data_IF_942106963561
#
_entry.id   IF_942106963561
#
_cell.length_a   1.000
_cell.length_b   1.000
_cell.length_c   1.000
_cell.angle_alpha   90.00
_cell.angle_beta   90.00
_cell.angle_gamma   90.00
#
_symmetry.space_group_name_H-M   'P 1'
#
loop_
_entity.id
_entity.type
_entity.pdbx_description
1 polymer ?
#
# COMPACT_ATOMS: atom_id res chain seq x y z
N UNK A 1 6.94 1.45 6.20
CA UNK A 1 6.57 0.42 5.25
C UNK A 1 5.96 1.22 4.03
N UNK A 2 5.90 0.64 2.60
CA UNK A 2 5.52 1.62 1.36
C UNK A 2 4.07 1.18 0.97
N UNK A 3 3.39 2.04 1.08
CA UNK A 3 2.06 1.74 0.44
C UNK A 3 1.17 2.08 -0.50
N UNK A 4 0.59 1.17 -1.24
CA UNK A 4 0.38 2.05 -2.74
C UNK A 4 -0.99 2.81 -2.57
N UNK A 5 -0.65 4.29 -3.50
CA UNK A 5 -2.05 5.20 -3.07
C UNK A 5 -3.17 5.04 -3.18
N UNK A 6 -4.09 4.14 -4.33
CA UNK A 6 -4.93 3.75 -4.53
C UNK A 6 -5.25 2.62 -3.62
N UNK A 7 -4.90 2.87 -2.66
CA UNK A 7 -4.92 1.14 -1.25
C UNK A 7 -5.95 -0.11 -1.99
N UNK A 8 -6.05 -1.09 -1.95
CA UNK A 8 -7.30 -1.91 -2.27
C UNK A 8 -7.64 -2.29 -1.17
N UNK A 9 -8.68 -2.44 -0.73
CA UNK A 9 -9.41 -2.30 0.53
C UNK A 9 -10.78 -3.44 0.47
N UNK A 10 -10.67 -4.52 1.57
CA UNK A 10 -12.02 -5.25 1.57
C UNK A 10 -13.22 -4.40 2.38
N UNK A 11 -14.20 -3.94 1.98
CA UNK A 11 -15.56 -3.13 2.16
C UNK A 11 -15.83 -2.91 3.85
N UNK A 12 -15.33 -4.42 4.46
CA UNK A 12 -15.41 -4.68 6.53
C UNK A 12 -14.20 -3.63 7.04
N UNK A 13 -13.05 -3.48 6.01
CA UNK A 13 -11.88 -2.71 6.29
C UNK A 13 -12.07 -1.10 5.93
N UNK A 14 -12.84 -0.69 5.26
CA UNK A 14 -13.04 0.49 4.95
C UNK A 14 -12.67 1.38 5.96
N UNK A 15 -13.49 0.76 6.63
CA UNK A 15 -13.49 2.27 8.50
C UNK A 15 -12.76 2.29 8.91
N UNK A 16 -11.77 1.45 9.38
CA UNK A 16 -10.55 1.02 10.44
C UNK A 16 -9.49 1.09 9.89
N UNK A 17 -9.60 1.19 8.56
CA UNK A 17 -8.32 1.21 7.42
C UNK A 17 -6.89 1.73 7.97
N UNK A 18 -7.14 3.15 8.06
CA UNK A 18 -6.05 4.29 8.80
C UNK A 18 -5.26 3.70 9.85
N UNK A 19 -6.28 2.96 11.03
CA UNK A 19 -5.84 2.51 12.34
C UNK A 19 -5.84 1.20 12.22
N UNK A 20 -5.55 0.28 11.19
CA UNK A 20 -5.48 -0.64 10.63
C UNK A 20 -4.07 -0.80 10.61
N UNK A 21 -3.55 -0.15 9.22
CA UNK A 21 -2.20 0.52 8.89
C UNK A 21 -1.15 1.52 9.52
N UNK A 22 -2.22 1.78 10.77
CA UNK A 22 -1.24 2.41 12.25
C UNK A 22 -0.55 1.06 12.98
N UNK A 23 -1.63 0.22 13.29
CA UNK A 23 -1.04 -0.76 14.07
C UNK A 23 0.07 -1.46 13.21
N UNK A 24 -0.12 -2.16 12.11
CA UNK A 24 0.93 -3.06 11.50
C UNK A 24 2.28 -2.01 11.53
N UNK A 25 2.49 -0.76 11.02
CA UNK A 25 3.23 -0.01 10.93
C UNK A 25 4.47 0.09 12.20
N UNK A 26 3.67 0.31 13.07
CA UNK A 26 3.79 -0.16 15.10
C UNK A 26 4.29 -1.32 15.43
N UNK A 27 4.15 -2.50 15.03
CA UNK A 27 4.44 -3.71 15.08
C UNK A 27 3.44 -4.13 16.26
N UNK A 28 2.45 -3.68 15.71
CA UNK A 28 1.29 -4.29 16.73
C UNK A 28 0.05 -5.35 15.78
N UNK A 29 0.06 -6.56 16.76
CA UNK A 29 -0.78 -7.81 16.17
C UNK A 29 -2.41 -7.27 15.85
N UNK A 30 -1.84 -7.83 14.54
CA UNK A 30 -3.80 -7.36 13.59
C UNK A 30 -4.22 -8.91 12.92
N UNK A 31 -4.42 -9.65 14.26
CA UNK A 31 -5.18 -10.95 13.95
C UNK A 31 -6.06 -10.93 12.32
N UNK A 32 -6.15 -11.83 11.67
CA UNK A 32 -7.35 -11.72 10.60
C UNK A 32 -7.64 -10.87 9.41
N UNK A 33 -6.07 -10.01 9.27
CA UNK A 33 -5.77 -9.13 8.10
C UNK A 33 -5.02 -9.97 7.53
N UNK A 34 -4.83 -9.70 6.15
CA UNK A 34 -4.40 -10.20 5.37
C UNK A 34 -3.78 -9.06 4.63
N UNK A 35 -2.82 -9.04 4.10
CA UNK A 35 -2.21 -8.02 2.73
C UNK A 35 -1.70 -8.86 2.08
N UNK A 36 -2.27 -7.83 0.26
CA UNK A 36 -1.73 -8.30 -1.10
C UNK A 36 -0.66 -7.41 -1.08
N UNK A 37 0.75 -7.92 -1.48
CA UNK A 37 1.71 -7.10 -1.87
C UNK A 37 2.73 -7.51 -3.19
N UNK A 38 2.97 -6.48 -3.41
CA UNK A 38 3.93 -6.41 -4.85
C UNK A 38 5.02 -8.17 -4.45
N UNK A 39 4.78 -8.13 -5.77
CA UNK A 39 6.02 -9.57 -5.62
C UNK A 39 6.87 -9.70 -5.16
N UNK A 40 7.50 -10.42 -4.21
CA UNK A 40 9.07 -10.15 -3.66
C UNK A 40 10.18 -11.04 -3.98
N UNK A 41 9.75 -11.53 -5.50
CA UNK A 41 10.53 -12.07 -6.37
C UNK A 41 10.48 -12.42 -7.42
N UNK A 42 11.03 -12.67 -8.15
CA UNK A 42 10.60 -12.40 -10.14
C UNK A 42 9.73 -13.44 -10.54
N UNK A 43 9.57 -14.40 -9.94
CA UNK A 43 8.55 -15.63 -11.07
C UNK A 43 6.79 -15.58 -10.40
N UNK A 44 6.99 -14.53 -9.09
CA UNK A 44 5.33 -14.49 -8.36
C UNK A 44 4.78 -13.11 -9.12
N UNK A 45 3.18 -13.39 -9.12
CA UNK A 45 2.79 -12.27 -9.86
C UNK A 45 2.57 -11.28 -8.78
N UNK A 46 1.82 -12.16 -7.32
CA UNK A 46 1.59 -11.38 -6.36
C UNK A 46 2.12 -11.81 -5.27
N UNK A 47 2.58 -11.33 -3.83
CA UNK A 47 2.64 -11.99 -2.33
C UNK A 47 1.17 -11.73 -1.84
N UNK A 48 0.58 -12.83 -0.77
CA UNK A 48 -0.07 -12.39 0.01
C UNK A 48 0.31 -13.17 1.52
N UNK A 49 0.57 -12.11 2.36
CA UNK A 49 0.66 -12.10 3.53
C UNK A 49 -0.20 -11.74 4.54
N UNK A 50 -0.43 -12.82 5.68
CA UNK A 50 -0.82 -12.47 7.49
C UNK A 50 -0.03 -10.87 7.51
N UNK A 51 -0.94 -10.00 8.22
CA UNK A 51 -0.56 -9.00 8.88
C UNK A 51 1.13 -9.36 10.04
N UNK A 52 0.22 -10.30 10.63
CA UNK A 52 0.94 -10.76 11.83
C UNK A 52 2.60 -11.33 11.48
N UNK A 53 2.71 -11.59 9.95
CA UNK A 53 3.68 -12.00 9.93
C UNK A 53 4.69 -11.19 9.55
N UNK A 54 4.35 -9.51 9.29
CA UNK A 54 4.59 -8.57 10.19
C UNK A 54 5.43 -8.56 11.24
N UNK A 55 4.75 -9.08 12.53
CA UNK A 55 5.74 -9.16 13.40
C UNK A 55 7.29 -9.19 13.32
N UNK A 56 7.57 -10.19 12.74
CA UNK A 56 8.70 -10.79 12.51
C UNK A 56 9.42 -9.21 12.01
N UNK A 57 11.03 -9.11 12.46
CA UNK A 57 11.96 -7.91 12.31
C UNK A 57 12.06 -8.08 10.25
N UNK A 58 12.39 -9.21 10.52
CA UNK A 58 12.92 -9.35 8.64
C UNK A 58 11.67 -9.00 8.07
N UNK A 59 10.65 -9.76 8.17
CA UNK A 59 9.52 -9.62 6.67
C UNK A 59 8.90 -7.97 7.27
N UNK A 60 8.82 -7.54 8.37
CA UNK A 60 8.83 -6.14 8.57
C UNK A 60 9.57 -4.98 7.41
N UNK A 61 10.73 -5.28 7.32
CA UNK A 61 11.63 -4.64 6.80
C UNK A 61 11.62 -4.95 5.14
N UNK A 62 11.93 -6.31 4.85
CA UNK A 62 11.91 -6.57 3.36
C UNK A 62 10.40 -6.52 2.95
N UNK A 63 9.52 -6.11 3.79
CA UNK A 63 7.87 -5.86 3.07
C UNK A 63 8.11 -5.32 1.72
N UNK A 64 7.16 -5.62 0.96
CA UNK A 64 7.44 -4.92 -0.57
C UNK A 64 6.02 -4.15 -0.58
N UNK A 65 5.65 -2.93 -1.79
CA UNK A 65 5.20 -2.35 -1.66
C UNK A 65 3.53 -2.96 -1.24
N UNK A 66 2.95 -2.96 -0.61
CA UNK A 66 1.21 -3.25 0.08
C UNK A 66 0.38 -2.61 -1.04
N UNK A 67 -0.23 -3.63 -1.62
CA UNK A 67 -1.33 -3.11 -2.58
C UNK A 67 -2.66 -3.04 -2.13
N UNK A 68 -3.03 -3.98 -1.47
CA UNK A 68 -4.62 -4.38 -0.66
C UNK A 68 -4.46 -5.05 0.12
N UNK A 69 -5.77 -5.26 1.15
CA UNK A 69 -6.08 -4.99 2.53
C UNK A 69 -7.58 -6.04 2.61
N UNK A 70 -7.80 -7.08 3.21
CA UNK A 70 -8.44 -7.93 3.13
C UNK A 70 -8.85 -8.07 4.95
N UNK A 71 -10.40 -8.87 5.18
CA UNK A 71 -10.22 -9.52 6.69
C UNK A 71 -9.81 -11.40 6.39
N UNK A 72 -9.54 -12.01 5.23
CA UNK A 72 -9.74 -13.09 4.89
C UNK A 72 -8.32 -13.23 3.96
N UNK A 73 -7.72 -14.74 4.47
CA UNK A 73 -7.06 -15.19 2.87
C UNK A 73 -7.75 -15.53 1.77
N UNK A 74 -9.06 -16.01 2.04
CA UNK A 74 -10.09 -15.82 0.29
C UNK A 74 -10.09 -15.20 -0.07
N UNK A 75 -10.64 -13.97 0.56
CA UNK A 75 -10.93 -12.44 0.01
C UNK A 75 -9.27 -11.58 -0.36
N UNK A 76 -8.54 -11.97 -0.06
CA UNK A 76 -6.96 -11.69 -0.24
C UNK A 76 -6.77 -12.38 -2.15
N UNK A 77 -7.39 -13.60 -1.93
CA UNK A 77 -6.99 -14.16 -3.26
C UNK A 77 -8.05 -14.06 -4.80
N UNK A 78 -9.47 -13.72 -4.21
CA UNK A 78 -9.92 -13.26 -4.58
C UNK A 78 -9.88 -11.91 -5.41
N UNK A 79 -9.05 -11.18 -4.60
CA UNK A 79 -8.97 -10.03 -4.78
C UNK A 79 -7.63 -9.73 -5.64
N UNK A 80 -7.03 -10.39 -5.78
CA UNK A 80 -5.47 -10.54 -6.02
C UNK A 80 -5.51 -10.89 -7.61
N UNK A 81 -6.45 -12.59 -7.76
CA UNK A 81 -6.96 -12.86 -8.63
C UNK A 81 -7.92 -11.49 -9.59
N UNK A 82 -8.58 -10.77 -8.94
CA UNK A 82 -9.16 -9.79 -10.15
C UNK A 82 -8.13 -8.96 -10.37
N UNK A 83 -7.31 -8.29 -9.31
CA UNK A 83 -5.84 -7.74 -10.24
C UNK A 83 -5.27 -8.02 -11.42
N UNK A 84 -5.01 -8.85 -11.08
CA UNK A 84 -4.34 -9.97 -12.03
C UNK A 84 -4.54 -10.22 -13.65
N UNK A 85 -6.06 -10.72 -13.61
CA UNK A 85 -7.06 -10.74 -14.48
C UNK A 85 -6.93 -9.09 -15.51
N UNK A 86 -7.64 -7.97 -14.28
CA UNK A 86 -7.19 -6.81 -15.01
C UNK A 86 -6.33 -6.37 -15.43
N UNK A 87 -4.95 -6.49 -15.01
CA UNK A 87 -3.82 -6.04 -15.62
C UNK A 87 -3.80 -6.62 -16.98
N UNK A 88 -3.96 -7.77 -17.13
CA UNK A 88 -3.99 -9.03 -18.51
C UNK A 88 -4.84 -8.18 -19.26
N UNK A 89 -5.82 -8.16 -18.84
CA UNK A 89 -6.98 -7.49 -19.93
C UNK A 89 -5.99 -5.94 -19.96
N UNK A 90 -5.75 -4.95 -19.42
CA UNK A 90 -5.35 -3.70 -19.96
C UNK A 90 -3.93 -3.75 -20.46
N UNK A 91 -2.99 -4.40 -19.66
CA UNK A 91 -1.61 -4.42 -20.35
C UNK A 91 -1.50 -5.32 -21.25
N UNK A 92 -2.03 -6.44 -21.60
CA UNK A 92 -1.84 -7.22 -22.52
C UNK A 92 -0.29 -8.10 -21.89
N UNK A 93 -0.17 -8.49 -20.31
CA UNK A 93 0.78 -8.85 -19.75
C UNK A 93 0.15 -9.50 -17.64
N UNK A 94 0.71 -10.06 -17.56
CA UNK A 94 0.57 -10.56 -15.77
C UNK A 94 1.37 -9.83 -15.24
N UNK A 95 1.78 -8.39 -15.70
CA UNK A 95 2.65 -7.42 -15.06
C UNK A 95 1.15 -6.63 -14.05
N UNK A 96 1.38 -6.52 -13.04
CA UNK A 96 0.48 -5.72 -11.90
C UNK A 96 0.50 -4.87 -11.20
N UNK A 97 2.38 -3.96 -11.80
CA UNK A 97 2.82 -3.10 -11.17
C UNK A 97 2.52 -2.19 -12.43
N UNK A 98 2.44 -1.97 -13.51
CA UNK A 98 2.48 -1.55 -14.75
C UNK A 98 1.09 -0.83 -14.73
N UNK A 99 0.13 -1.77 -14.75
CA UNK A 99 -1.53 -1.91 -14.32
C UNK A 99 -2.09 -0.51 -13.01
N UNK A 100 -0.77 -0.68 -12.11
CA UNK A 100 -1.36 -0.03 -10.79
C UNK A 100 -0.89 1.43 -11.13
N UNK A 101 0.29 1.57 -12.12
CA UNK A 101 0.57 2.79 -12.22
C UNK A 101 0.06 3.48 -13.13
N UNK A 102 -0.25 2.94 -14.03
CA UNK A 102 -1.86 3.39 -15.20
C UNK A 102 -3.52 3.95 -14.78
N UNK A 103 -3.22 3.88 -12.98
CA UNK A 103 -4.66 3.81 -12.61
C UNK A 103 -4.28 5.22 -11.48
N UNK A 104 -3.25 5.73 -11.22
CA UNK A 104 -2.99 6.83 -10.56
C UNK A 104 -2.68 8.33 -11.60
N UNK A 105 -3.48 9.19 -10.86
CA UNK A 105 -2.66 10.35 -11.96
C UNK A 105 -1.34 10.89 -12.06
N UNK A 106 -0.68 11.38 -13.17
CA UNK A 106 0.66 11.05 -13.50
C UNK A 106 1.36 12.16 -12.37
N UNK A 107 0.93 12.82 -11.45
CA UNK A 107 1.39 13.66 -10.24
C UNK A 107 1.17 13.03 -8.95
N UNK A 108 0.96 11.73 -8.74
CA UNK A 108 0.62 11.33 -7.64
C UNK A 108 1.71 9.99 -7.35
N UNK A 109 2.36 9.94 -5.96
CA UNK A 109 3.59 9.21 -6.02
C UNK A 109 2.83 7.64 -6.25
N UNK A 110 3.51 6.84 -6.03
CA UNK A 110 3.44 5.16 -6.73
C UNK A 110 3.03 4.72 -5.38
N UNK A 111 3.60 5.13 -4.51
CA UNK A 111 3.71 4.62 -3.18
C UNK A 111 3.96 5.51 -2.23
N UNK A 112 3.42 5.34 -0.95
CA UNK A 112 3.21 6.24 0.22
C UNK A 112 4.09 5.84 1.02
N UNK A 113 4.99 6.40 1.63
CA UNK A 113 5.96 5.56 2.69
C UNK A 113 5.66 6.06 4.34
N UNK A 114 5.39 5.24 4.93
CA UNK A 114 5.00 5.40 6.49
C UNK A 114 6.14 5.22 7.13
N UNK A 115 5.99 5.66 8.47
CA UNK A 115 5.16 7.29 8.41
C UNK A 115 5.24 8.26 7.58
N UNK A 116 3.65 8.48 7.15
CA UNK A 116 3.66 9.62 6.46
C UNK A 116 4.24 10.78 6.87
N UNK A 117 5.45 11.15 6.60
CA UNK A 117 6.04 12.51 6.97
C UNK A 117 5.25 13.26 6.85
N UNK A 118 4.59 13.92 8.20
CA UNK A 118 3.66 15.16 8.53
C UNK A 118 4.33 16.01 7.45
N UNK A 119 3.84 16.03 6.20
CA UNK A 119 4.36 17.77 5.35
C UNK A 119 4.19 18.63 6.03
N UNK A 120 4.97 19.42 6.46
CA UNK A 120 5.01 20.71 7.32
C UNK A 120 3.66 21.15 6.86
N UNK A 121 3.11 21.82 7.53
CA UNK A 121 1.43 22.64 6.89
C UNK A 121 2.26 24.00 6.32
N UNK A 122 2.07 24.18 4.81
CA UNK A 122 2.53 25.52 4.05
C UNK A 122 2.63 26.48 4.60
N UNK A 123 1.44 27.00 5.91
CA UNK A 123 1.48 27.65 6.87
C UNK A 123 2.67 28.03 8.02
N UNK A 124 3.78 27.01 7.82
CA UNK A 124 4.87 27.16 8.78
C UNK A 124 6.25 27.69 7.85
N UNK A 125 5.82 27.90 6.87
CA UNK A 125 7.06 29.22 6.28
C UNK A 125 7.26 30.71 6.85
N UNK A 126 8.36 30.84 7.51
CA UNK A 126 8.13 32.29 8.29
C UNK A 126 7.61 33.20 6.60
N UNK A 127 6.51 33.78 6.40
CA UNK A 127 6.63 34.94 5.69
C UNK A 127 7.94 35.36 5.58
N UNK A 128 8.82 35.38 4.53
CA UNK A 128 10.20 36.54 4.54
C UNK A 128 9.43 38.11 3.58
N UNK A 129 8.65 38.72 4.71
CA UNK A 129 8.90 40.34 3.62
C UNK A 129 10.05 40.62 3.31
N UNK A 130 10.10 40.41 2.22
CA UNK A 130 11.26 41.16 1.68
C UNK A 130 10.72 43.05 1.95
N UNK A 131 12.00 43.40 2.61
CA UNK A 131 11.93 44.63 3.03
C UNK A 131 12.86 45.35 1.81
N UNK A 132 12.08 45.91 0.51
CA UNK A 132 12.80 46.84 -0.44
C UNK A 132 13.17 48.29 0.45
N UNK A 133 14.58 48.16 0.88
CA UNK A 133 14.91 49.61 0.53
C UNK A 133 16.30 49.49 0.11
#
# INVERSE_FOLDING_TARGET
MDWYTGLYVSDDLKEKKDKIIDKIEHGAGTPGVYLITLPSNEKNLLDILSADQLLWPVMHRLCPVIVGMTHSYDEATEMAAAMILDAHKEVGAFRVEPYLRNRLRPDEDFAIHYPIRKRKPLWRMPFQRKRNV
#
